data_IF_589181131050
#
_entry.id   IF_589181131050
#
_cell.length_a   1.000
_cell.length_b   1.000
_cell.length_c   1.000
_cell.angle_alpha   90.00
_cell.angle_beta   90.00
_cell.angle_gamma   90.00
#
_symmetry.space_group_name_H-M   'P 1'
#
loop_
_entity.id
_entity.type
_entity.pdbx_description
1 polymer ?
#
# COMPACT_ATOMS: atom_id res chain seq x y z
N UNK A 1 -29.56 14.66 27.03
CA UNK A 1 -28.43 14.05 27.00
C UNK A 1 -27.48 12.89 26.54
N UNK A 2 -28.58 11.79 25.77
CA UNK A 2 -27.99 10.41 25.28
C UNK A 2 -27.37 10.82 23.95
N UNK A 3 -27.86 11.94 23.25
CA UNK A 3 -26.94 12.41 21.52
C UNK A 3 -26.09 12.74 22.20
N UNK A 4 -25.54 13.77 22.53
CA UNK A 4 -24.57 14.34 22.84
C UNK A 4 -23.24 13.51 23.63
N UNK A 5 -23.47 12.35 24.17
CA UNK A 5 -22.69 11.27 24.60
C UNK A 5 -22.01 10.62 23.45
N UNK A 6 -23.75 10.38 22.66
CA UNK A 6 -23.34 9.02 21.51
C UNK A 6 -22.70 9.92 20.52
N UNK A 7 -22.83 11.20 20.22
CA UNK A 7 -21.67 11.93 19.13
C UNK A 7 -20.36 11.75 19.90
N UNK A 8 -20.03 11.90 21.29
CA UNK A 8 -18.30 12.03 21.27
C UNK A 8 -18.14 11.03 21.35
N UNK A 9 -19.06 9.22 22.09
CA UNK A 9 -18.35 7.92 21.72
C UNK A 9 -17.69 8.00 20.27
N UNK A 10 -19.16 8.00 19.02
CA UNK A 10 -18.96 7.80 18.08
C UNK A 10 -17.29 9.00 17.43
N UNK A 11 -17.24 10.10 17.56
CA UNK A 11 -16.33 10.97 17.45
C UNK A 11 -14.83 10.53 18.13
N UNK A 12 -15.05 9.82 19.26
CA UNK A 12 -13.90 9.44 19.94
C UNK A 12 -13.46 7.71 18.98
N UNK A 13 -14.45 6.82 18.85
CA UNK A 13 -14.32 5.33 18.40
C UNK A 13 -14.53 5.35 16.82
N UNK A 14 -14.78 6.28 16.42
CA UNK A 14 -15.33 6.18 14.69
C UNK A 14 -13.57 6.47 14.03
N UNK A 15 -12.60 6.05 14.44
CA UNK A 15 -11.45 5.72 13.79
C UNK A 15 -10.92 5.16 12.45
N UNK A 16 -11.48 4.22 12.20
CA UNK A 16 -11.52 3.36 11.03
C UNK A 16 -12.96 2.51 11.31
N UNK A 17 -13.07 1.97 9.44
CA UNK A 17 -14.49 1.36 9.43
C UNK A 17 -13.84 0.65 8.57
N UNK A 18 -14.56 -0.92 8.51
CA UNK A 18 -13.82 -2.26 8.09
C UNK A 18 -15.19 -3.27 7.59
N UNK A 19 -15.04 -3.26 6.54
CA UNK A 19 -15.83 -4.26 5.96
C UNK A 19 -16.06 -5.55 6.43
N UNK A 20 -17.02 -6.07 6.26
CA UNK A 20 -17.16 -7.80 6.67
C UNK A 20 -16.99 -8.20 5.70
N UNK A 21 -15.92 -9.31 5.50
CA UNK A 21 -15.46 -9.63 4.02
C UNK A 21 -16.24 -11.09 3.85
N UNK A 22 -16.64 -11.82 4.93
CA UNK A 22 -16.92 -13.03 5.07
C UNK A 22 -17.94 -13.54 3.81
N UNK A 23 -18.57 -13.01 3.13
CA UNK A 23 -19.51 -13.29 1.71
C UNK A 23 -18.36 -13.28 1.03
N UNK A 24 -17.09 -12.93 0.71
CA UNK A 24 -16.33 -13.07 -0.33
C UNK A 24 -14.90 -14.17 -0.50
N UNK A 25 -15.18 -14.51 0.95
CA UNK A 25 -13.45 -15.14 1.06
C UNK A 25 -13.60 -17.31 0.50
N UNK A 26 -15.07 -17.16 -0.05
CA UNK A 26 -14.71 -18.56 -0.66
C UNK A 26 -13.39 -18.28 -2.10
N UNK A 27 -13.63 -19.56 -2.52
CA UNK A 27 -12.70 -20.12 -3.76
C UNK A 27 -13.05 -18.73 -4.98
N UNK A 28 -12.67 -18.34 -5.68
CA UNK A 28 -13.20 -17.38 -6.69
C UNK A 28 -13.13 -18.36 -7.96
N UNK A 29 -14.30 -18.10 -8.43
CA UNK A 29 -14.16 -18.59 -10.15
C UNK A 29 -14.23 -17.60 -10.72
N UNK A 30 -12.81 -18.05 -11.16
CA UNK A 30 -12.13 -16.70 -11.92
C UNK A 30 -11.47 -17.40 -13.28
N UNK A 31 -11.54 -16.80 -14.49
CA UNK A 31 -11.74 -16.90 -15.92
C UNK A 31 -10.47 -16.09 -16.17
N UNK A 32 -10.33 -15.06 -15.97
CA UNK A 32 -9.52 -14.09 -16.08
C UNK A 32 -7.57 -14.49 -15.97
N UNK A 33 -6.79 -14.45 -16.41
CA UNK A 33 -5.64 -14.62 -15.84
C UNK A 33 -5.19 -13.29 -14.94
N UNK A 34 -4.59 -14.14 -13.68
CA UNK A 34 -4.14 -12.77 -12.23
C UNK A 34 -2.73 -11.93 -12.81
N UNK A 35 -2.10 -11.40 -13.00
CA UNK A 35 -0.66 -11.03 -13.15
C UNK A 35 -0.46 -9.71 -12.03
N UNK A 36 0.26 -10.27 -11.20
CA UNK A 36 1.13 -9.71 -10.67
C UNK A 36 2.14 -8.93 -10.72
N UNK A 37 2.33 -7.19 -10.57
CA UNK A 37 3.11 -6.27 -10.80
C UNK A 37 3.47 -5.76 -9.38
N UNK A 38 5.16 -5.79 -9.41
CA UNK A 38 5.86 -5.35 -8.12
C UNK A 38 6.67 -4.58 -8.47
N UNK A 39 6.61 -3.12 -8.18
CA UNK A 39 7.59 -2.06 -8.55
C UNK A 39 8.58 -2.18 -7.07
N UNK A 40 10.26 -1.96 -7.44
CA UNK A 40 11.03 -2.26 -6.30
C UNK A 40 12.04 -1.41 -6.94
N UNK A 41 12.26 -0.75 -5.59
CA UNK A 41 14.21 0.39 -5.24
C UNK A 41 14.58 -0.71 -4.62
N UNK A 42 15.93 -1.28 -5.51
CA UNK A 42 16.95 -2.15 -4.82
C UNK A 42 18.12 -0.93 -4.29
N UNK A 43 17.88 -0.16 -3.17
CA UNK A 43 18.56 0.56 -2.66
C UNK A 43 19.17 0.39 -1.38
N UNK A 44 20.31 0.96 -0.58
CA UNK A 44 21.16 0.13 0.63
C UNK A 44 20.29 -0.11 1.33
N UNK A 45 20.22 -1.57 1.89
CA UNK A 45 19.40 -2.51 2.76
C UNK A 45 17.85 -2.67 2.14
N UNK A 46 17.99 -3.03 1.10
CA UNK A 46 16.63 -3.14 0.54
C UNK A 46 16.14 -5.21 0.50
N UNK A 47 16.97 -5.68 0.76
CA UNK A 47 16.88 -7.04 0.19
C UNK A 47 15.90 -7.49 1.79
N UNK A 48 16.51 -7.32 3.04
CA UNK A 48 14.96 -7.68 4.14
C UNK A 48 14.02 -7.80 3.80
N UNK A 49 13.63 -6.26 3.43
CA UNK A 49 12.19 -5.98 2.85
C UNK A 49 11.81 -6.71 1.78
N UNK A 50 12.20 -7.01 0.85
CA UNK A 50 12.02 -7.74 -0.38
C UNK A 50 11.74 -9.08 -0.09
N UNK A 51 12.44 -9.75 0.76
CA UNK A 51 12.38 -11.40 0.95
C UNK A 51 10.95 -11.17 1.87
N UNK A 52 10.78 -10.76 2.79
CA UNK A 52 9.80 -11.18 3.46
C UNK A 52 8.44 -10.44 3.05
N UNK A 53 8.47 -9.26 1.77
CA UNK A 53 7.35 -8.96 0.98
C UNK A 53 6.97 -10.74 -0.30
N UNK A 54 8.58 -11.22 -0.25
CA UNK A 54 7.81 -12.60 -1.53
C UNK A 54 7.46 -13.65 -0.64
N UNK A 55 8.36 -13.36 0.84
CA UNK A 55 7.60 -14.62 1.46
C UNK A 55 6.27 -14.66 1.68
N UNK A 56 5.53 -13.63 1.89
CA UNK A 56 4.56 -13.30 2.77
C UNK A 56 3.39 -13.60 1.28
N UNK A 57 3.80 -13.26 0.09
CA UNK A 57 3.32 -13.86 -1.52
C UNK A 57 3.28 -15.09 -1.44
N UNK A 58 4.14 -15.55 -1.12
CA UNK A 58 3.92 -16.94 -0.98
C UNK A 58 3.10 -17.72 -0.01
N UNK A 59 3.46 -17.15 0.67
CA UNK A 59 2.60 -18.00 2.42
C UNK A 59 1.08 -18.12 1.97
N UNK A 60 0.70 -16.25 1.41
CA UNK A 60 -0.47 -16.09 0.90
C UNK A 60 -1.42 -17.02 0.14
N UNK A 61 -0.71 -18.08 -0.79
CA UNK A 61 -0.89 -18.66 -2.10
C UNK A 61 -0.95 -17.76 -3.44
N UNK A 62 -0.95 -16.54 -3.26
CA UNK A 62 -1.30 -15.82 -4.31
C UNK A 62 0.17 -16.02 -5.20
N UNK A 63 0.78 -16.06 -5.17
CA UNK A 63 1.78 -16.39 -5.92
C UNK A 63 1.68 -17.42 -6.93
N UNK A 64 1.22 -18.86 -6.13
CA UNK A 64 0.88 -20.00 -6.89
C UNK A 64 -0.43 -19.46 -8.06
N UNK A 65 -1.65 -18.64 -7.37
CA UNK A 65 -2.46 -18.14 -8.14
C UNK A 65 -1.94 -17.10 -9.48
N UNK A 66 -1.13 -16.67 -9.46
CA UNK A 66 -0.50 -16.00 -10.42
C UNK A 66 -0.27 -16.26 -11.58
N UNK A 67 -0.25 -16.05 -12.66
CA UNK A 67 -0.16 -16.07 -14.21
C UNK A 67 1.36 -16.46 -14.28
N UNK A 68 1.40 -14.70 -14.56
CA UNK A 68 2.81 -13.82 -13.91
C UNK A 68 2.96 -12.81 -13.50
N UNK A 69 4.33 -13.21 -12.78
CA UNK A 69 4.80 -12.26 -11.95
C UNK A 69 5.75 -11.03 -12.12
N UNK A 70 5.36 -10.27 -13.20
CA UNK A 70 6.10 -8.85 -13.64
C UNK A 70 6.59 -7.97 -12.26
N UNK A 71 8.17 -7.80 -12.76
CA UNK A 71 8.86 -6.79 -11.73
C UNK A 71 9.26 -5.86 -12.57
N UNK A 72 9.36 -4.50 -12.01
CA UNK A 72 9.53 -3.43 -12.58
C UNK A 72 11.23 -2.51 -11.48
N UNK A 73 12.22 -2.84 -11.98
CA UNK A 73 13.47 -1.98 -10.86
C UNK A 73 14.24 -1.14 -11.15
N UNK A 74 13.75 -0.34 -10.37
CA UNK A 74 15.23 1.16 -9.57
C UNK A 74 16.69 -0.03 -8.86
N UNK A 75 17.30 0.22 -9.86
CA UNK A 75 18.81 -0.48 -9.50
C UNK A 75 20.19 0.25 -10.15
N UNK A 76 20.89 0.58 -9.20
CA UNK A 76 22.11 1.06 -9.31
C UNK A 76 23.03 0.05 -10.42
N UNK A 77 23.00 -0.94 -9.50
CA UNK A 77 23.86 -2.70 -9.54
C UNK A 77 22.53 -3.47 -10.61
N UNK A 78 23.54 -3.84 -11.36
CA UNK A 78 23.21 -5.64 -11.82
C UNK A 78 22.87 -6.83 -11.23
N UNK A 79 23.67 -6.67 -10.11
CA UNK A 79 24.29 -7.48 -9.49
C UNK A 79 22.90 -7.39 -8.63
N UNK A 80 22.21 -6.92 -7.88
CA UNK A 80 21.10 -6.59 -6.70
C UNK A 80 19.96 -7.08 -7.86
N UNK A 81 19.89 -6.92 -9.14
CA UNK A 81 18.56 -7.35 -9.94
C UNK A 81 18.69 -9.08 -9.96
N UNK A 82 19.83 -9.29 -9.87
CA UNK A 82 20.34 -10.84 -10.23
C UNK A 82 20.46 -11.38 -8.87
N UNK A 83 20.24 -10.84 -7.66
CA UNK A 83 20.33 -11.04 -6.29
C UNK A 83 18.51 -11.22 -6.30
N UNK A 84 17.78 -9.93 -6.52
CA UNK A 84 16.44 -9.94 -6.44
C UNK A 84 15.61 -11.55 -7.20
N UNK A 85 16.32 -11.73 -8.29
CA UNK A 85 16.00 -12.59 -9.13
C UNK A 85 15.75 -14.29 -8.55
N UNK A 86 17.15 -14.21 -7.63
CA UNK A 86 17.35 -15.70 -6.68
C UNK A 86 16.07 -15.88 -5.55
N UNK A 87 16.12 -14.22 -5.08
CA UNK A 87 14.68 -14.14 -4.04
C UNK A 87 13.91 -14.61 -4.27
N UNK A 88 13.47 -14.69 -5.18
CA UNK A 88 11.85 -14.36 -6.19
C UNK A 88 11.76 -15.76 -6.52
N UNK A 89 12.78 -16.20 -7.10
CA UNK A 89 13.02 -17.63 -7.42
C UNK A 89 11.71 -18.27 -8.07
N UNK A 90 11.18 -17.53 -8.89
CA UNK A 90 9.45 -18.24 -9.66
C UNK A 90 10.11 -18.71 -11.31
N UNK A 91 9.81 -19.43 -12.24
CA UNK A 91 9.15 -19.54 -13.07
C UNK A 91 8.20 -18.04 -13.58
N UNK A 92 7.49 -17.69 -13.04
CA UNK A 92 6.97 -16.41 -13.68
C UNK A 92 6.85 -15.39 -13.53
N UNK A 93 8.37 -15.57 -13.05
CA UNK A 93 8.93 -14.04 -12.56
C UNK A 93 9.74 -13.35 -14.44
N UNK A 94 9.17 -12.24 -14.79
CA UNK A 94 9.36 -11.74 -16.05
C UNK A 94 10.10 -9.69 -15.28
N UNK A 95 11.12 -9.91 -15.92
CA UNK A 95 11.50 -8.31 -15.23
C UNK A 95 11.57 -7.39 -16.42
N UNK A 96 10.39 -6.15 -16.11
CA UNK A 96 9.86 -5.38 -17.59
C UNK A 96 10.22 -4.56 -17.20
N UNK A 97 11.71 -3.99 -16.51
CA UNK A 97 12.23 -2.81 -16.69
C UNK A 97 13.04 -2.57 -15.35
N UNK A 98 14.24 -2.42 -16.19
CA UNK A 98 15.35 -2.12 -14.80
C UNK A 98 15.97 -0.88 -15.52
N UNK A 99 15.29 0.74 -14.43
CA UNK A 99 16.18 1.89 -14.38
C UNK A 99 16.90 2.08 -13.22
N UNK A 100 18.45 3.12 -13.95
CA UNK A 100 18.82 3.44 -12.55
C UNK A 100 18.73 4.72 -12.37
N UNK A 101 17.49 5.29 -12.86
CA UNK A 101 17.25 6.85 -12.32
C UNK A 101 16.01 6.34 -11.56
N UNK A 102 16.45 7.19 -9.92
CA UNK A 102 15.35 7.02 -8.75
C UNK A 102 14.12 8.09 -9.30
N UNK A 103 14.38 8.70 -10.23
CA UNK A 103 13.34 9.95 -10.68
C UNK A 103 12.33 9.41 -11.34
N UNK A 104 12.43 8.14 -12.20
CA UNK A 104 11.16 7.20 -12.83
C UNK A 104 9.99 6.74 -11.66
N UNK A 105 10.49 6.54 -10.08
CA UNK A 105 9.22 6.67 -9.41
C UNK A 105 8.79 4.73 -9.54
N UNK A 106 7.15 5.07 -9.64
CA UNK A 106 6.60 3.65 -9.87
C UNK A 106 6.28 3.79 -11.65
N UNK A 107 6.46 4.70 -12.26
CA UNK A 107 5.87 4.81 -13.89
C UNK A 107 6.44 4.08 -14.44
N UNK A 108 7.77 3.02 -14.74
CA UNK A 108 7.50 2.10 -15.19
C UNK A 108 6.48 1.10 -15.44
N UNK A 109 6.48 0.75 -14.53
CA UNK A 109 5.59 -0.31 -13.67
C UNK A 109 4.06 0.09 -14.09
N UNK A 110 3.65 1.08 -13.64
CA UNK A 110 1.98 1.54 -14.29
C UNK A 110 2.16 1.84 -15.83
N UNK A 111 3.26 2.77 -16.52
CA UNK A 111 2.73 2.70 -17.90
C UNK A 111 3.03 0.91 -18.76
N UNK A 112 3.78 -0.17 -17.92
CA UNK A 112 3.75 -1.32 -18.43
C UNK A 112 2.12 -1.95 -18.12
N UNK A 113 1.49 -1.60 -17.24
CA UNK A 113 0.04 -1.98 -16.34
C UNK A 113 -0.82 -1.34 -17.68
N UNK A 114 -0.79 -0.25 -18.29
CA UNK A 114 -1.58 0.64 -19.04
C UNK A 114 -1.05 -0.17 -20.05
N UNK A 115 -0.72 -0.43 -20.63
CA UNK A 115 0.31 -1.00 -22.16
C UNK A 115 -0.87 -2.80 -22.28
N UNK A 116 -0.09 -3.37 -21.05
CA UNK A 116 -0.60 -4.67 -21.44
C UNK A 116 -2.19 -4.72 -21.01
N UNK A 117 -2.91 -4.27 -19.90
CA UNK A 117 -4.28 -3.67 -20.45
C UNK A 117 -5.20 -3.56 -21.74
N UNK A 118 -4.78 -3.01 -23.04
CA UNK A 118 -5.17 -2.71 -24.08
C UNK A 118 -4.65 -3.76 -24.49
N UNK A 119 -3.88 -4.63 -24.57
CA UNK A 119 -4.02 -5.98 -25.24
C UNK A 119 -4.76 -7.55 -24.74
N UNK A 120 -5.40 -7.37 -23.49
CA UNK A 120 -5.83 -8.54 -22.93
C UNK A 120 -6.85 -8.40 -21.43
N UNK A 121 -7.54 -9.15 -21.69
CA UNK A 121 -8.56 -8.82 -20.31
C UNK A 121 -8.09 -9.55 -19.23
N UNK A 122 -7.49 -9.26 -17.96
CA UNK A 122 -6.85 -9.34 -16.75
C UNK A 122 -7.10 -9.16 -15.81
N UNK A 123 -6.43 -9.39 -14.83
CA UNK A 123 -6.44 -9.09 -12.97
C UNK A 123 -5.16 -8.46 -12.87
N UNK A 124 -5.15 -7.39 -12.44
CA UNK A 124 -4.04 -6.75 -11.88
C UNK A 124 -3.96 -6.97 -10.27
N UNK A 125 -2.66 -7.22 -9.80
CA UNK A 125 -2.72 -6.45 -8.33
C UNK A 125 -0.91 -6.07 -8.24
N UNK A 126 -1.48 -5.07 -7.65
CA UNK A 126 -0.34 -4.22 -7.74
C UNK A 126 0.49 -3.76 -6.18
N UNK A 127 1.77 -3.76 -6.18
CA UNK A 127 2.75 -3.06 -5.03
C UNK A 127 3.81 -2.89 -4.91
N UNK A 128 4.27 -2.05 -4.11
CA UNK A 128 5.81 -1.65 -4.50
C UNK A 128 6.58 -2.07 -2.70
N UNK A 129 7.89 -1.39 -2.88
CA UNK A 129 8.70 -1.93 -1.76
C UNK A 129 8.53 -0.69 -0.72
N UNK A 130 7.17 -0.13 -0.54
CA UNK A 130 6.76 0.75 0.78
C UNK A 130 7.94 0.21 1.83
N UNK A 131 8.18 2.02 2.08
CA UNK A 131 9.29 2.29 3.30
C UNK A 131 10.80 1.91 3.16
N UNK A 132 11.36 1.59 2.00
CA UNK A 132 12.30 1.24 1.97
C UNK A 132 13.41 2.21 1.69
N UNK A 133 13.17 3.75 1.76
CA UNK A 133 13.60 5.04 2.13
C UNK A 133 14.55 4.79 3.34
N UNK A 134 13.58 3.84 4.16
CA UNK A 134 14.00 4.22 6.08
C UNK A 134 14.98 2.77 6.26
N UNK A 135 14.95 1.96 4.99
CA UNK A 135 15.91 0.75 5.50
C UNK A 135 17.30 0.72 5.48
N UNK A 136 17.87 1.56 4.71
CA UNK A 136 19.08 2.10 4.66
C UNK A 136 20.15 2.44 6.10
N UNK A 137 18.54 3.51 6.68
CA UNK A 137 19.28 4.19 8.12
C UNK A 137 19.17 2.97 8.93
N UNK A 138 19.70 3.53 10.06
CA UNK A 138 20.20 2.69 11.13
C UNK A 138 20.28 3.57 12.75
N UNK A 139 19.35 4.41 13.31
CA UNK A 139 19.32 5.18 14.30
C UNK A 139 18.55 4.14 15.59
N UNK A 140 19.52 4.38 17.04
CA UNK A 140 19.08 4.14 18.42
C UNK A 140 18.17 5.64 18.71
N UNK A 141 17.41 6.86 17.97
CA UNK A 141 16.52 7.59 18.26
C UNK A 141 15.84 7.11 18.03
N UNK A 142 14.84 7.34 19.53
CA UNK A 142 13.70 6.99 19.66
C UNK A 142 12.20 7.39 18.62
N UNK A 143 12.50 8.24 17.89
CA UNK A 143 11.30 9.38 17.60
C UNK A 143 11.54 8.48 15.79
N UNK A 144 12.37 8.38 15.49
CA UNK A 144 12.95 7.29 14.49
C UNK A 144 12.40 6.05 14.29
N UNK A 145 12.57 5.31 14.97
CA UNK A 145 12.03 3.65 15.08
C UNK A 145 10.71 3.82 15.24
N UNK A 146 10.33 4.60 16.47
CA UNK A 146 9.15 4.81 16.56
C UNK A 146 8.25 4.60 15.13
N UNK A 147 8.66 5.85 14.22
CA UNK A 147 8.15 6.41 12.86
C UNK A 147 8.54 5.02 11.86
N UNK A 148 9.64 4.32 11.85
CA UNK A 148 9.95 3.26 10.83
C UNK A 148 8.99 2.23 11.36
N UNK A 149 8.56 2.01 12.47
CA UNK A 149 7.46 0.60 13.35
C UNK A 149 6.08 1.11 12.75
N UNK A 150 5.96 2.68 12.45
CA UNK A 150 4.43 2.46 12.10
C UNK A 150 4.25 2.77 10.39
N UNK A 151 4.98 2.71 10.00
CA UNK A 151 5.20 2.48 8.19
C UNK A 151 5.33 0.77 8.25
N UNK A 152 6.43 0.09 8.76
CA UNK A 152 6.04 -1.08 9.49
C UNK A 152 4.86 -1.38 9.24
N UNK A 153 4.21 -1.41 10.04
CA UNK A 153 3.02 -1.85 10.79
C UNK A 153 1.57 -1.58 9.30
N UNK A 154 1.87 -0.33 8.57
CA UNK A 154 1.25 -0.05 7.77
C UNK A 154 1.09 -0.77 6.54
N UNK A 155 2.56 -1.11 6.07
CA UNK A 155 2.75 -2.06 4.97
C UNK A 155 1.95 -3.46 5.51
N UNK A 156 2.35 -3.87 6.33
CA UNK A 156 1.54 -5.30 6.97
C UNK A 156 0.34 -5.58 6.42
N UNK A 157 -0.27 -4.32 6.89
CA UNK A 157 -1.63 -4.14 6.79
C UNK A 157 -1.98 -3.76 5.03
N UNK A 158 -1.42 -3.34 4.54
CA UNK A 158 -1.49 -3.21 2.88
C UNK A 158 -0.99 -4.79 2.26
N UNK A 159 -0.13 -5.28 2.48
CA UNK A 159 0.36 -7.05 2.03
C UNK A 159 -1.03 -7.98 2.57
N UNK A 160 -1.67 -7.60 3.78
CA UNK A 160 -2.93 -8.16 4.64
C UNK A 160 -3.89 -8.09 3.74
N UNK A 161 -4.55 -7.15 3.27
CA UNK A 161 -5.52 -6.83 2.40
C UNK A 161 -5.04 -7.51 0.55
N UNK A 162 -4.19 -7.41 0.39
CA UNK A 162 -3.78 -7.23 -0.67
C UNK A 162 -3.09 -8.54 -1.44
N UNK A 163 -2.52 -9.50 0.13
CA UNK A 163 -1.84 -11.32 -0.37
C UNK A 163 -2.79 -11.95 0.38
N UNK A 164 -2.95 -11.46 1.84
CA UNK A 164 -3.99 -13.10 2.33
C UNK A 164 -4.83 -13.12 2.08
N UNK A 165 -5.72 -11.95 1.68
CA UNK A 165 -7.23 -11.24 1.31
C UNK A 165 -7.31 -11.45 -0.04
N UNK A 166 -6.21 -11.95 -1.46
CA UNK A 166 -6.33 -12.13 -2.54
C UNK A 166 -8.13 -12.93 -3.45
N UNK A 167 -8.06 -14.10 -2.89
CA UNK A 167 -9.82 -14.70 -2.61
C UNK A 167 -10.94 -13.53 -2.84
N UNK A 168 -10.35 -12.76 -1.93
CA UNK A 168 -11.70 -11.98 -1.80
C UNK A 168 -11.40 -10.66 -2.84
N UNK A 169 -10.46 -10.11 -2.95
CA UNK A 169 -10.16 -9.28 -4.04
C UNK A 169 -10.93 -9.53 -5.19
N UNK A 170 -10.48 -10.83 -5.88
CA UNK A 170 -10.89 -11.38 -7.18
C UNK A 170 -12.43 -11.69 -6.91
N UNK A 171 -13.20 -12.41 -5.99
CA UNK A 171 -14.41 -12.34 -5.79
C UNK A 171 -15.37 -11.17 -5.89
N UNK A 172 -14.36 -9.65 -5.10
CA UNK A 172 -15.03 -8.67 -5.28
C UNK A 172 -15.06 -7.96 -6.62
N UNK A 173 -13.94 -7.93 -7.22
CA UNK A 173 -13.77 -7.60 -8.67
C UNK A 173 -14.64 -8.42 -9.64
N UNK A 174 -15.16 -9.55 -9.59
CA UNK A 174 -16.21 -10.56 -10.03
C UNK A 174 -17.58 -10.29 -10.28
N UNK A 175 -17.85 -9.38 -8.69
CA UNK A 175 -19.15 -8.73 -8.27
C UNK A 175 -19.29 -7.38 -9.06
N UNK A 176 -18.72 -6.76 -9.73
CA UNK A 176 -18.76 -5.66 -10.79
C UNK A 176 -17.72 -4.71 -10.21
N UNK A 177 -16.89 -4.71 -9.09
CA UNK A 177 -15.82 -3.21 -8.73
C UNK A 177 -14.71 -3.21 -9.84
N UNK A 178 -14.64 -2.07 -10.20
CA UNK A 178 -13.43 -1.93 -11.13
C UNK A 178 -12.24 -2.36 -10.02
N UNK A 179 -11.75 -2.08 -8.98
CA UNK A 179 -10.73 -1.66 -8.07
C UNK A 179 -11.40 -2.48 -6.58
N UNK A 180 -10.02 -2.36 -5.63
CA UNK A 180 -10.40 -3.64 -4.41
C UNK A 180 -8.65 -3.03 -3.85
N UNK A 181 -8.98 -2.82 -2.75
CA UNK A 181 -7.62 -2.50 -1.62
C UNK A 181 -8.09 -2.17 -0.77
N UNK A 182 -7.50 -1.25 0.44
CA UNK A 182 -7.64 -0.55 1.52
C UNK A 182 -6.83 0.92 1.23
N UNK A 183 -7.69 2.09 2.93
CA UNK A 183 -7.06 2.91 2.85
C UNK A 183 -7.26 3.42 1.87
N UNK A 184 -8.22 4.12 1.65
CA UNK A 184 -8.87 5.14 0.63
C UNK A 184 -8.28 6.56 1.35
N UNK A 185 -7.75 7.54 0.84
CA UNK A 185 -7.17 8.99 1.05
C UNK A 185 -7.09 10.01 0.43
N UNK A 186 -7.46 11.86 0.52
CA UNK A 186 -8.01 11.58 2.27
C UNK A 186 -9.21 11.06 2.56
N UNK A 187 -9.13 11.92 3.94
CA UNK A 187 -10.84 11.15 4.35
C UNK A 187 -11.52 11.92 3.39
N UNK A 188 -12.98 11.36 3.03
CA UNK A 188 -14.17 12.00 2.81
C UNK A 188 -14.43 12.52 1.18
N UNK A 189 -12.66 12.76 0.57
CA UNK A 189 -12.56 13.57 -0.24
C UNK A 189 -11.36 12.31 -1.21
N UNK A 190 -11.64 11.04 -1.48
CA UNK A 190 -10.85 9.90 -1.73
C UNK A 190 -10.24 10.28 -3.50
N UNK A 191 -8.92 10.19 -3.44
CA UNK A 191 -8.06 10.53 -4.86
C UNK A 191 -7.03 9.57 -4.95
N UNK A 192 -6.65 8.33 -3.89
CA UNK A 192 -6.05 7.40 -3.62
C UNK A 192 -6.53 6.24 -2.76
N UNK A 193 -5.52 5.04 -3.20
CA UNK A 193 -5.38 4.03 -2.00
C UNK A 193 -4.10 4.46 -1.46
N UNK A 194 -3.88 4.61 -0.19
CA UNK A 194 -2.73 5.48 0.31
C UNK A 194 -1.35 4.30 0.67
N UNK A 195 -0.70 4.42 0.07
CA UNK A 195 0.49 3.17 -0.19
C UNK A 195 0.51 2.43 -1.22
N UNK A 196 -0.36 2.70 -2.27
CA UNK A 196 -0.68 2.47 -3.64
C UNK A 196 -0.47 0.93 -3.84
N UNK A 197 -1.10 0.20 -3.08
CA UNK A 197 -1.11 -1.04 -3.30
C UNK A 197 -2.81 -1.44 -3.34
N UNK A 198 -2.85 -2.25 -4.41
CA UNK A 198 -4.21 -2.72 -4.94
C UNK A 198 -4.42 -3.46 -6.27
N UNK A 199 -5.69 -4.00 -6.45
CA UNK A 199 -6.33 -5.01 -7.48
C UNK A 199 -6.97 -4.17 -8.05
N UNK A 200 -6.83 -4.41 -9.53
CA UNK A 200 -7.83 -3.54 -10.70
C UNK A 200 -8.11 -4.76 -11.64
N UNK A 201 -9.22 -4.49 -12.36
CA UNK A 201 -9.30 -4.88 -13.88
C UNK A 201 -8.60 -4.11 -15.18
N UNK A 202 -7.96 -4.79 -16.25
CA UNK A 202 -7.95 -4.28 -17.50
C UNK A 202 -8.61 -3.19 -18.07
N UNK A 203 -10.10 -4.14 -18.06
CA UNK A 203 -11.02 -3.17 -18.73
C UNK A 203 -10.91 -1.65 -17.98
N UNK A 204 -11.13 -1.31 -16.45
CA UNK A 204 -11.00 0.13 -15.96
C UNK A 204 -9.44 0.37 -16.45
N UNK A 205 -8.62 0.18 -16.37
CA UNK A 205 -6.89 0.84 -16.75
C UNK A 205 -7.18 1.27 -18.07
N UNK A 206 -7.87 0.62 -18.63
CA UNK A 206 -7.80 1.09 -20.08
C UNK A 206 -8.45 2.70 -20.88
N UNK A 207 -9.45 3.05 -19.53
CA UNK A 207 -10.14 3.89 -19.64
C UNK A 207 -9.48 5.27 -18.94
N UNK A 208 -8.05 4.54 -18.13
CA UNK A 208 -7.27 5.73 -17.79
C UNK A 208 -6.74 5.96 -18.68
N UNK A 209 -5.75 7.95 -18.41
CA UNK A 209 -5.26 8.15 -19.26
C UNK A 209 -3.42 7.44 -19.16
N UNK A 210 -3.15 7.88 -20.33
CA UNK A 210 -1.95 7.37 -20.59
C UNK A 210 -0.65 8.61 -19.91
N UNK A 211 0.35 7.79 -19.30
CA UNK A 211 1.19 9.00 -19.03
C UNK A 211 2.06 10.15 -19.80
N UNK A 212 1.78 11.39 -19.75
CA UNK A 212 2.47 12.26 -20.27
C UNK A 212 4.26 12.54 -19.79
N UNK A 213 5.10 12.49 -20.77
CA UNK A 213 6.72 12.39 -20.04
C UNK A 213 6.84 13.69 -19.67
N UNK A 214 6.15 14.65 -19.28
CA UNK A 214 5.91 15.87 -19.03
C UNK A 214 5.30 16.00 -17.76
N UNK A 215 4.44 14.89 -17.07
CA UNK A 215 3.81 14.39 -15.38
C UNK A 215 4.95 13.73 -15.26
N UNK A 216 5.48 12.24 -15.69
CA UNK A 216 6.44 11.72 -15.17
C UNK A 216 7.51 12.73 -14.34
N UNK A 217 7.90 13.39 -15.70
CA UNK A 217 9.28 14.44 -15.15
C UNK A 217 9.23 15.33 -13.85
N UNK A 218 7.75 15.71 -13.57
CA UNK A 218 7.51 16.94 -13.12
C UNK A 218 6.79 16.15 -11.60
N UNK A 219 5.88 15.41 -11.81
CA UNK A 219 4.85 15.07 -10.56
C UNK A 219 5.33 13.94 -10.38
N UNK A 220 5.76 13.55 -8.77
CA UNK A 220 6.47 12.52 -8.10
C UNK A 220 4.85 11.85 -7.76
N UNK A 221 3.93 12.63 -7.53
CA UNK A 221 2.73 12.04 -7.07
C UNK A 221 1.55 11.98 -7.79
N UNK A 222 1.82 12.09 -8.80
CA UNK A 222 0.66 11.51 -9.86
C UNK A 222 0.32 10.20 -9.92
N UNK A 223 1.24 9.45 -9.91
CA UNK A 223 1.79 7.86 -10.08
C UNK A 223 0.22 7.57 -8.28
N UNK A 224 0.47 8.33 -7.68
CA UNK A 224 -0.24 7.57 -6.59
C UNK A 224 -2.13 7.92 -6.76
N UNK A 225 -1.93 9.02 -7.50
CA UNK A 225 -3.82 9.46 -7.92
C UNK A 225 -4.19 9.11 -9.05
N UNK A 226 -3.13 8.60 -9.75
CA UNK A 226 -3.88 8.28 -11.35
C UNK A 226 -4.48 7.16 -11.42
N UNK A 227 -4.78 6.35 -10.35
CA UNK A 227 -6.21 5.25 -10.35
C UNK A 227 -7.52 5.69 -9.81
N UNK A 228 -7.48 6.98 -9.70
CA UNK A 228 -8.56 7.81 -9.35
C UNK A 228 -8.93 8.77 -10.43
N UNK A 229 -8.09 8.83 -11.64
CA UNK A 229 -8.69 10.08 -12.62
C UNK A 229 -10.01 9.81 -13.37
N UNK A 230 -10.65 8.23 -13.06
CA UNK A 230 -11.66 8.76 -13.73
C UNK A 230 -12.72 7.71 -12.49
N UNK A 231 -14.26 8.24 -12.80
CA UNK A 231 -15.12 7.49 -11.36
C UNK A 231 -14.78 6.09 -11.90
N UNK A 232 -15.24 5.36 -10.88
CA UNK A 232 -15.11 4.06 -10.85
C UNK A 232 -16.44 3.46 -9.30
N UNK A 233 -16.29 1.87 -9.69
CA UNK A 233 -16.51 0.74 -8.68
C UNK A 233 -15.37 1.19 -7.82
N UNK A 234 -15.05 1.37 -6.82
CA UNK A 234 -14.06 1.51 -5.37
C UNK A 234 -14.40 0.48 -4.30
N UNK A 235 -13.90 -0.77 -4.39
CA UNK A 235 -13.99 -1.29 -3.10
C UNK A 235 -12.57 -1.20 -1.80
N UNK A 236 -12.42 -0.30 -0.37
CA UNK A 236 -11.93 -0.43 0.23
C UNK A 236 -12.64 -1.45 1.10
N UNK A 237 -11.25 -2.15 1.55
CA UNK A 237 -11.43 -3.04 2.94
C UNK A 237 -11.43 -2.95 4.10
N UNK A 238 -10.88 -1.56 4.16
CA UNK A 238 -10.60 -0.89 5.21
C UNK A 238 -10.27 0.47 5.12
N UNK A 239 -10.91 1.13 5.98
CA UNK A 239 -10.50 3.02 5.70
C UNK A 239 -10.09 3.22 7.20
N UNK A 240 -9.24 4.44 7.26
CA UNK A 240 -9.43 4.97 8.27
C UNK A 240 -9.09 6.63 8.09
N UNK A 241 -9.26 7.55 9.63
CA UNK A 241 -8.97 9.20 9.20
C UNK A 241 -7.92 9.41 9.88
N UNK A 242 -7.29 7.94 10.47
CA UNK A 242 -5.62 8.17 10.94
C UNK A 242 -4.51 8.57 9.93
N UNK A 243 -3.74 9.56 9.85
CA UNK A 243 -2.23 9.01 9.12
C UNK A 243 -1.52 8.46 9.63
N UNK A 244 -1.21 6.86 9.15
CA UNK A 244 -0.37 6.16 9.23
C UNK A 244 0.98 6.15 9.31
N UNK A 245 1.41 7.32 8.84
CA UNK A 245 2.67 7.33 9.19
C UNK A 245 3.10 8.11 10.59
N UNK A 246 1.74 8.54 11.29
CA UNK A 246 1.85 9.21 12.85
C UNK A 246 1.18 8.35 13.76
N UNK A 247 0.33 7.61 13.40
CA UNK A 247 -0.18 6.51 14.35
C UNK A 247 -0.21 4.74 13.82
N UNK A 248 0.31 4.27 14.49
CA UNK A 248 0.58 3.04 14.24
C UNK A 248 -0.56 2.23 14.66
N UNK A 249 -0.85 1.46 13.42
CA UNK A 249 -2.24 0.46 13.61
C UNK A 249 -1.75 -1.03 14.19
N UNK A 250 -2.61 -1.58 14.99
CA UNK A 250 -2.62 -2.43 15.92
C UNK A 250 -3.01 -3.65 14.38
N UNK A 251 -2.39 -4.78 14.63
CA UNK A 251 -2.39 -6.02 13.50
C UNK A 251 -4.22 -6.59 13.69
N UNK A 252 -4.36 -6.48 15.43
CA UNK A 252 -5.98 -7.12 15.42
C UNK A 252 -7.06 -5.87 14.93
N UNK A 253 -7.11 -5.13 14.85
CA UNK A 253 -7.58 -4.36 14.08
C UNK A 253 -8.40 -4.61 12.82
N UNK A 254 -7.34 -4.72 11.93
CA UNK A 254 -7.58 -5.72 11.02
C UNK A 254 -7.69 -6.63 10.53
N UNK A 255 -7.50 -7.67 11.43
CA UNK A 255 -7.03 -9.14 11.19
C UNK A 255 -8.41 -10.18 12.04
N UNK A 256 -8.63 -9.71 13.04
CA UNK A 256 -9.41 -10.28 14.26
C UNK A 256 -10.70 -9.95 14.02
N UNK A 257 -11.92 -11.12 13.70
CA UNK A 257 -13.12 -10.84 13.65
C UNK A 257 -13.73 -10.22 14.92
N UNK A 258 -12.92 -10.38 15.89
CA UNK A 258 -12.90 -9.48 17.53
C UNK A 258 -12.09 -9.12 17.73
N UNK A 259 -11.54 -7.19 16.99
CA UNK A 259 -10.26 -7.02 17.77
C UNK A 259 -10.35 -6.42 19.00
N UNK A 260 -9.10 -7.10 19.27
CA UNK A 260 -8.99 -6.53 21.03
C UNK A 260 -9.02 -5.35 21.79
N UNK A 261 -9.81 -5.15 22.59
CA UNK A 261 -10.61 -3.49 23.32
C UNK A 261 -9.49 -2.73 23.33
N UNK A 262 -8.16 -3.23 23.96
CA UNK A 262 -7.59 -2.19 24.04
C UNK A 262 -6.41 -1.46 22.81
N UNK A 263 -6.68 -2.51 21.82
CA UNK A 263 -6.19 -2.17 20.54
C UNK A 263 -6.55 -1.16 20.11
N UNK A 264 -7.95 -1.39 19.94
CA UNK A 264 -8.87 0.14 19.70
C UNK A 264 -9.28 1.07 20.23
N UNK A 265 -8.76 0.72 21.59
CA UNK A 265 -8.82 2.24 22.66
C UNK A 265 -7.65 2.93 22.50
N UNK A 266 -6.49 2.13 22.13
CA UNK A 266 -4.75 2.63 21.97
C UNK A 266 -4.89 3.12 20.84
N UNK A 267 -5.48 2.42 19.93
CA UNK A 267 -5.66 3.25 18.44
C UNK A 267 -6.22 4.86 18.27
N UNK A 268 -7.47 4.65 18.84
CA UNK A 268 -8.08 5.76 18.77
C UNK A 268 -7.73 6.76 19.69
N UNK A 269 -6.96 6.58 21.01
CA UNK A 269 -6.60 7.96 22.12
C UNK A 269 -5.49 7.93 20.76
N UNK A 270 -4.48 7.07 20.49
CA UNK A 270 -3.36 7.77 19.66
C UNK A 270 -3.49 8.90 18.82
N UNK A 271 -4.65 8.80 17.89
CA UNK A 271 -4.59 9.18 16.92
C UNK A 271 -5.72 10.76 17.50
N UNK A 272 -6.22 10.65 18.64
CA UNK A 272 -7.24 11.87 19.00
C UNK A 272 -6.23 12.45 19.89
N UNK A 273 -5.32 12.07 20.28
CA UNK A 273 -3.86 13.22 21.09
C UNK A 273 -2.94 13.35 20.18
N UNK A 274 -2.95 12.87 19.10
CA UNK A 274 -2.46 13.66 17.64
C UNK A 274 -3.05 14.99 17.31
N UNK A 275 -4.46 14.75 17.32
CA UNK A 275 -4.89 16.02 16.30
C UNK A 275 -5.46 16.72 17.90
N UNK A 276 -5.17 16.57 19.25
CA UNK A 276 -5.05 17.78 20.53
C UNK A 276 -3.73 18.44 20.55
N UNK A 277 -2.60 17.93 20.38
CA UNK A 277 -1.04 18.15 20.02
C UNK A 277 -1.05 19.23 19.08
N UNK A 278 -1.47 18.97 17.51
CA UNK A 278 -1.84 19.40 16.81
C UNK A 278 -2.68 21.16 16.62
N UNK A 279 -4.01 21.00 17.23
CA UNK A 279 -4.76 22.33 17.48
C UNK A 279 -4.76 22.89 18.34
N UNK A 280 -4.37 22.29 19.46
CA UNK A 280 -4.41 23.05 21.02
C UNK A 280 -3.19 23.49 21.38
N UNK A 281 -2.27 22.34 21.43
CA UNK A 281 -0.72 22.65 21.66
C UNK A 281 0.36 23.28 20.54
N UNK A 282 -0.17 23.57 19.18
CA UNK A 282 0.71 23.91 18.14
C UNK A 282 1.42 22.66 17.47
N UNK A 283 1.41 21.57 18.75
CA UNK A 283 2.56 20.81 18.28
C UNK A 283 2.61 20.09 16.99
N UNK A 284 3.05 19.82 15.93
CA UNK A 284 3.35 19.46 14.70
C UNK A 284 4.24 18.38 14.60
N UNK A 285 3.56 16.83 15.34
CA UNK A 285 4.59 15.54 15.38
C UNK A 285 4.83 15.42 13.94
N UNK A 286 4.12 15.20 12.69
CA UNK A 286 4.82 15.38 11.68
C UNK A 286 5.69 15.97 11.07
N UNK A 287 5.99 17.42 11.42
CA UNK A 287 6.91 18.02 11.08
C UNK A 287 8.26 17.59 11.85
N UNK A 288 7.97 17.48 13.12
CA UNK A 288 9.18 16.83 13.98
C UNK A 288 9.78 15.58 13.59
N UNK A 289 8.54 14.41 12.84
CA UNK A 289 9.27 13.15 12.63
C UNK A 289 9.95 13.56 10.83
N UNK A 290 9.65 14.28 10.26
CA UNK A 290 10.41 15.04 9.25
C UNK A 290 11.33 15.91 9.34
N UNK A 291 11.44 16.40 10.22
CA UNK A 291 13.14 17.23 10.62
C UNK A 291 13.72 16.25 10.88
N UNK A 292 13.63 14.99 11.89
CA UNK A 292 14.44 14.43 12.36
C UNK A 292 15.14 13.65 11.47
N UNK A 293 14.39 12.99 10.53
CA UNK A 293 14.76 11.98 9.50
C UNK A 293 15.53 12.73 8.78
N UNK A 294 15.22 13.68 8.11
CA UNK A 294 16.23 14.68 7.31
C UNK A 294 17.49 15.36 7.91
N UNK A 295 17.58 15.11 9.20
CA UNK A 295 19.01 15.44 10.45
C UNK A 295 19.37 14.15 10.07
N UNK A 296 18.91 12.99 10.52
CA UNK A 296 19.67 11.89 10.26
C UNK A 296 20.41 11.25 9.13
N UNK A 297 19.24 11.57 8.01
CA UNK A 297 19.67 11.39 6.56
C UNK A 297 21.20 11.80 6.62
N UNK A 298 21.22 13.12 6.82
CA UNK A 298 22.33 14.01 6.97
C UNK A 298 23.79 14.00 7.41
N UNK A 299 23.53 13.09 8.33
CA UNK A 299 24.69 12.13 9.02
C UNK A 299 25.15 10.79 8.87
N UNK A 300 24.51 10.67 7.90
CA UNK A 300 25.30 9.50 6.85
C UNK A 300 26.16 9.78 5.71
#
# INVERSE_FOLDING_TARGET
MSSFLQRIRESLFHVYDRKDLRRWEGDPKNELPIYGVYHVMLDTGWEPLVRRQIDNLRKSGLLDATTTFYVSCIAAHQEDVECLKRIINSDKLVIISNVTDPKRYEYPALEFIKQLSEKEDCLFYYFHSKGISYQSLTSNDRLFRSFKQKIEAWREMLEYFIFDKWKVAVNVLNEGYDTYSCYRWPPRNYTMYSGSFWWVKSAYIRILPTFDKAVISTNRFYSEVWLFERSHRQFSAFDTIADLYFVRIPRSIYTDEQPKWLDKVCFSFTYNMRKIEKHIFKYNYKKRCQKRFQKLKNEI
#
